data_IF_046761917191
#
_entry.id   IF_046761917191
#
_cell.length_a   1.000
_cell.length_b   1.000
_cell.length_c   1.000
_cell.angle_alpha   90.00
_cell.angle_beta   90.00
_cell.angle_gamma   90.00
#
_symmetry.space_group_name_H-M   'P 1'
#
loop_
_entity.id
_entity.type
_entity.pdbx_description
1 polymer ?
#
# COMPACT_ATOMS: atom_id res chain seq x y z
N UNK A 1 -2.85 -63.86 -41.74
CA UNK A 1 -2.40 -63.08 -41.02
C UNK A 1 -1.14 -63.63 -39.99
N UNK A 2 -0.06 -63.06 -40.74
CA UNK A 2 1.26 -63.16 -39.93
C UNK A 2 1.70 -62.49 -38.70
N UNK A 3 1.97 -63.31 -37.83
CA UNK A 3 2.28 -62.70 -36.75
C UNK A 3 3.61 -62.60 -36.06
N UNK A 4 4.72 -61.68 -35.62
CA UNK A 4 6.18 -61.70 -35.31
C UNK A 4 5.73 -61.70 -34.20
N UNK A 5 6.02 -62.84 -33.44
CA UNK A 5 6.30 -62.84 -31.56
C UNK A 5 7.99 -62.50 -31.10
N UNK A 6 8.59 -61.45 -30.73
CA UNK A 6 9.70 -61.24 -30.51
C UNK A 6 10.22 -60.20 -28.93
N UNK A 7 11.00 -60.48 -28.20
CA UNK A 7 10.99 -60.25 -27.07
C UNK A 7 11.55 -58.83 -27.14
N UNK A 8 11.95 -58.29 -28.26
CA UNK A 8 13.25 -57.42 -28.38
C UNK A 8 13.38 -57.00 -29.54
N UNK A 9 12.85 -55.87 -30.49
CA UNK A 9 13.59 -55.37 -31.84
C UNK A 9 14.60 -54.57 -31.74
N UNK A 10 15.81 -55.12 -32.27
CA UNK A 10 16.89 -53.68 -31.88
C UNK A 10 17.45 -53.72 -33.68
N UNK A 11 17.71 -52.29 -33.88
CA UNK A 11 18.53 -52.32 -35.08
C UNK A 11 19.54 -53.42 -35.52
N UNK A 12 19.93 -53.99 -36.80
CA UNK A 12 21.11 -54.68 -37.43
C UNK A 12 22.60 -54.15 -36.99
N UNK A 13 22.27 -52.47 -37.48
CA UNK A 13 23.07 -51.66 -37.86
C UNK A 13 22.96 -49.95 -37.85
N UNK A 14 23.35 -49.36 -37.50
CA UNK A 14 23.11 -47.93 -37.10
C UNK A 14 21.75 -48.11 -35.75
N UNK A 15 20.97 -46.88 -35.21
CA UNK A 15 20.58 -46.70 -34.23
C UNK A 15 19.30 -46.36 -34.57
N UNK A 16 18.72 -46.42 -35.76
CA UNK A 16 17.18 -46.60 -36.23
C UNK A 16 16.74 -48.20 -36.17
N UNK A 17 15.83 -47.89 -35.53
CA UNK A 17 14.58 -49.53 -36.35
C UNK A 17 13.31 -48.21 -36.62
N UNK A 18 13.09 -48.41 -37.84
CA UNK A 18 12.00 -47.89 -39.06
C UNK A 18 10.71 -49.22 -38.53
N UNK A 19 9.65 -49.01 -37.78
CA UNK A 19 8.43 -49.45 -38.25
C UNK A 19 7.53 -48.80 -39.12
N UNK A 20 7.09 -49.92 -39.84
CA UNK A 20 5.93 -49.03 -40.89
C UNK A 20 6.73 -48.48 -42.32
N UNK A 21 6.40 -48.23 -43.19
CA UNK A 21 6.31 -47.25 -44.51
C UNK A 21 5.62 -45.81 -44.56
N UNK A 22 5.56 -45.25 -45.17
CA UNK A 22 4.25 -43.79 -45.36
C UNK A 22 3.38 -44.41 -45.61
N UNK A 23 2.29 -44.39 -44.80
CA UNK A 23 0.90 -44.71 -44.91
C UNK A 23 0.58 -45.39 -43.68
N UNK A 24 1.72 -46.33 -43.27
CA UNK A 24 1.33 -47.46 -42.04
C UNK A 24 0.70 -47.08 -40.71
N UNK A 25 0.10 -47.48 -40.10
CA UNK A 25 -0.68 -47.32 -38.44
C UNK A 25 0.33 -48.33 -37.73
N UNK A 26 0.69 -47.84 -36.86
CA UNK A 26 1.07 -48.60 -35.61
C UNK A 26 0.41 -48.35 -34.53
N UNK A 27 -0.73 -49.50 -34.62
CA UNK A 27 -2.13 -49.60 -33.26
C UNK A 27 -1.74 -50.27 -32.36
N UNK A 28 -1.57 -49.64 -30.97
CA UNK A 28 -1.30 -49.90 -29.60
C UNK A 28 -2.64 -50.67 -29.64
N UNK A 29 -3.07 -52.02 -29.19
CA UNK A 29 -4.05 -52.32 -28.93
C UNK A 29 -5.19 -51.97 -27.26
N UNK A 30 -6.10 -51.97 -27.21
CA UNK A 30 -6.98 -51.83 -26.17
C UNK A 30 -6.31 -52.51 -24.26
N UNK A 31 -5.78 -51.89 -23.43
CA UNK A 31 -4.90 -52.85 -22.57
C UNK A 31 -3.59 -53.08 -22.63
N UNK A 32 -3.22 -52.85 -24.19
CA UNK A 32 -1.38 -52.54 -23.95
C UNK A 32 -0.65 -51.32 -23.73
N UNK A 33 0.48 -51.19 -23.80
CA UNK A 33 1.32 -49.50 -22.91
C UNK A 33 2.15 -49.77 -24.14
N UNK A 34 2.56 -48.75 -24.80
CA UNK A 34 3.76 -48.03 -24.94
C UNK A 34 4.53 -47.31 -24.45
N UNK A 35 5.28 -47.62 -23.73
CA UNK A 35 6.14 -47.14 -22.45
C UNK A 35 7.33 -46.40 -23.36
N UNK A 36 7.43 -45.04 -23.26
CA UNK A 36 8.45 -44.21 -23.81
C UNK A 36 9.19 -43.75 -23.10
N UNK A 37 8.96 -43.82 -21.59
CA UNK A 37 9.89 -43.39 -20.61
C UNK A 37 11.39 -42.90 -21.32
N UNK A 38 12.18 -41.93 -20.76
CA UNK A 38 13.60 -41.86 -21.19
C UNK A 38 13.96 -41.38 -22.56
N UNK A 39 12.35 -41.60 -23.58
CA UNK A 39 12.75 -41.30 -24.49
C UNK A 39 12.42 -39.81 -25.19
N UNK A 40 13.06 -39.22 -26.26
CA UNK A 40 12.43 -37.69 -27.31
C UNK A 40 11.25 -38.86 -27.72
N UNK A 41 9.89 -38.19 -27.84
CA UNK A 41 9.05 -38.46 -28.31
C UNK A 41 8.96 -37.13 -29.32
N UNK A 42 9.08 -37.43 -30.83
CA UNK A 42 8.69 -36.26 -31.81
C UNK A 42 7.42 -36.28 -32.01
N UNK A 43 6.78 -35.20 -33.04
CA UNK A 43 5.88 -35.43 -33.78
C UNK A 43 4.11 -35.98 -32.97
N UNK A 44 4.00 -36.31 -31.99
CA UNK A 44 3.09 -35.77 -31.13
C UNK A 44 2.48 -34.32 -31.35
N UNK A 45 1.29 -34.23 -32.21
CA UNK A 45 0.50 -32.88 -32.10
C UNK A 45 -0.18 -32.84 -31.32
N UNK A 46 0.03 -31.40 -30.58
CA UNK A 46 -0.85 -30.86 -29.59
C UNK A 46 -0.21 -30.69 -28.15
N UNK A 47 0.56 -31.28 -28.06
CA UNK A 47 1.30 -31.61 -26.68
C UNK A 47 2.83 -30.17 -26.57
N UNK A 48 2.92 -29.66 -26.09
CA UNK A 48 4.04 -28.33 -26.14
C UNK A 48 4.83 -28.77 -24.81
N UNK A 49 6.27 -29.12 -25.80
CA UNK A 49 7.25 -29.39 -24.56
C UNK A 49 7.97 -28.12 -23.92
N UNK A 50 7.74 -28.00 -22.55
CA UNK A 50 7.75 -26.97 -21.65
C UNK A 50 9.41 -26.46 -21.47
N UNK A 51 9.61 -25.22 -21.69
CA UNK A 51 10.87 -24.59 -21.33
C UNK A 51 11.32 -24.41 -20.27
N UNK A 52 12.50 -23.84 -19.85
CA UNK A 52 12.78 -22.72 -18.75
C UNK A 52 11.96 -21.79 -18.69
N UNK A 53 12.12 -21.28 -17.79
CA UNK A 53 11.29 -19.81 -17.37
C UNK A 53 12.03 -18.57 -17.97
N UNK A 54 11.55 -17.84 -19.08
CA UNK A 54 12.28 -16.64 -19.46
C UNK A 54 11.78 -15.42 -18.72
N UNK A 55 12.97 -14.82 -18.06
CA UNK A 55 12.69 -13.97 -17.42
C UNK A 55 13.50 -12.48 -18.26
N UNK A 56 13.99 -12.30 -19.82
CA UNK A 56 14.25 -11.47 -20.30
C UNK A 56 13.23 -10.89 -20.88
N UNK A 57 13.34 -9.35 -21.24
CA UNK A 57 12.58 -8.95 -22.51
C UNK A 57 12.37 -9.16 -23.64
N UNK A 58 12.68 -10.63 -24.27
CA UNK A 58 13.22 -10.40 -25.56
C UNK A 58 13.20 -12.32 -25.80
N UNK A 59 12.17 -13.30 -26.08
CA UNK A 59 12.28 -14.07 -26.44
C UNK A 59 12.28 -14.84 -28.39
N UNK A 60 12.55 -15.68 -28.56
CA UNK A 60 12.16 -16.37 -30.14
C UNK A 60 11.52 -17.33 -29.82
N UNK A 61 10.09 -17.74 -30.30
CA UNK A 61 9.61 -19.04 -29.75
C UNK A 61 9.62 -20.09 -31.37
N UNK A 62 9.42 -21.11 -30.59
CA UNK A 62 9.97 -22.32 -32.13
C UNK A 62 8.49 -23.37 -31.67
N UNK A 63 7.87 -23.45 -32.81
CA UNK A 63 6.64 -24.27 -32.72
C UNK A 63 7.30 -25.56 -31.54
N UNK A 64 6.08 -26.46 -31.38
CA UNK A 64 5.89 -27.52 -30.58
C UNK A 64 6.33 -27.34 -29.36
N UNK A 65 6.50 -25.69 -28.45
CA UNK A 65 6.89 -25.53 -27.13
C UNK A 65 6.04 -24.56 -26.31
N UNK A 66 5.91 -24.51 -25.54
CA UNK A 66 5.52 -24.04 -23.98
C UNK A 66 6.76 -23.40 -23.03
N UNK A 67 6.05 -22.01 -22.70
CA UNK A 67 7.11 -21.22 -22.53
C UNK A 67 6.64 -20.36 -21.38
N UNK A 68 7.09 -20.92 -20.12
CA UNK A 68 6.24 -19.63 -18.76
C UNK A 68 7.00 -18.96 -19.09
N UNK A 69 6.52 -17.43 -19.10
CA UNK A 69 7.17 -16.17 -19.08
C UNK A 69 7.16 -15.65 -17.71
N UNK A 70 7.98 -14.95 -17.17
CA UNK A 70 8.14 -14.05 -15.99
C UNK A 70 8.62 -12.91 -16.44
N UNK A 71 7.38 -11.88 -16.42
CA UNK A 71 7.48 -10.19 -16.71
C UNK A 71 7.54 -9.55 -15.02
N UNK A 72 8.26 -10.29 -14.16
CA UNK A 72 7.83 -9.47 -13.06
C UNK A 72 9.16 -7.87 -13.29
N UNK A 73 10.60 -8.07 -13.65
CA UNK A 73 11.24 -6.86 -13.93
C UNK A 73 11.07 -6.14 -15.38
N UNK A 74 10.46 -6.64 -16.45
CA UNK A 74 10.20 -6.09 -17.56
C UNK A 74 8.83 -7.04 -18.14
N UNK A 75 8.91 -6.02 -19.39
CA UNK A 75 7.74 -6.68 -20.18
C UNK A 75 8.97 -7.78 -21.23
N UNK A 76 7.99 -8.28 -21.90
CA UNK A 76 8.46 -9.52 -23.10
C UNK A 76 8.04 -9.12 -24.30
N UNK A 77 8.87 -9.10 -25.55
CA UNK A 77 8.51 -9.52 -26.69
C UNK A 77 8.93 -10.68 -27.42
N UNK A 78 7.68 -11.26 -27.64
CA UNK A 78 8.38 -12.95 -28.33
C UNK A 78 8.13 -12.56 -29.65
N UNK A 79 9.08 -13.03 -30.53
CA UNK A 79 9.19 -12.99 -31.78
C UNK A 79 8.70 -14.79 -32.34
N UNK A 80 7.67 -14.64 -33.15
CA UNK A 80 7.21 -15.97 -33.29
C UNK A 80 8.42 -16.78 -34.71
N UNK A 81 8.23 -17.77 -35.11
CA UNK A 81 8.62 -18.45 -36.05
C UNK A 81 8.67 -17.80 -37.40
N UNK A 82 9.59 -17.16 -38.21
CA UNK A 82 9.20 -16.63 -39.41
C UNK A 82 8.17 -17.36 -40.53
N UNK A 83 8.37 -18.98 -40.18
CA UNK A 83 7.98 -20.04 -40.74
C UNK A 83 7.31 -21.14 -40.87
N UNK A 84 5.71 -21.46 -40.57
CA UNK A 84 5.34 -22.40 -39.73
C UNK A 84 4.30 -23.27 -41.09
N UNK A 85 3.97 -24.28 -39.82
CA UNK A 85 3.44 -25.16 -41.08
C UNK A 85 2.01 -25.54 -40.14
N UNK A 86 0.71 -25.60 -40.84
CA UNK A 86 -0.26 -26.37 -40.30
C UNK A 86 -0.36 -26.65 -39.16
N UNK A 87 -1.05 -26.62 -38.05
CA UNK A 87 -1.11 -27.22 -37.00
C UNK A 87 0.28 -27.23 -36.08
N UNK A 88 1.01 -26.63 -36.07
CA UNK A 88 2.19 -25.92 -34.81
C UNK A 88 1.58 -25.32 -34.20
N UNK A 89 1.61 -25.46 -32.45
CA UNK A 89 1.29 -24.92 -31.67
C UNK A 89 2.58 -24.01 -30.78
N UNK A 90 2.20 -22.99 -30.32
CA UNK A 90 2.67 -22.10 -29.38
C UNK A 90 2.08 -22.14 -28.33
N UNK A 91 2.87 -22.44 -27.15
CA UNK A 91 2.06 -22.12 -25.58
C UNK A 91 2.94 -20.88 -24.65
N UNK A 92 2.37 -19.69 -24.16
CA UNK A 92 2.59 -19.06 -23.52
C UNK A 92 1.79 -18.61 -22.13
N UNK A 93 2.59 -18.75 -21.02
CA UNK A 93 1.90 -18.63 -19.64
C UNK A 93 2.58 -17.76 -18.86
N UNK A 94 1.64 -16.74 -18.01
CA UNK A 94 2.13 -15.91 -17.38
C UNK A 94 2.53 -16.57 -16.26
N UNK A 95 3.94 -16.92 -16.05
CA UNK A 95 4.53 -17.54 -15.00
C UNK A 95 4.62 -16.47 -13.37
N UNK A 96 4.66 -15.57 -13.12
CA UNK A 96 5.14 -14.36 -12.36
C UNK A 96 3.31 -13.96 -12.00
N UNK A 97 2.52 -14.15 -12.75
CA UNK A 97 1.35 -13.01 -12.91
C UNK A 97 1.31 -11.59 -13.23
N UNK A 98 1.84 -11.78 -13.50
CA UNK A 98 2.90 -10.25 -14.06
C UNK A 98 2.19 -9.35 -15.25
N UNK A 99 1.84 -10.20 -16.61
CA UNK A 99 0.96 -9.15 -17.53
C UNK A 99 0.34 -8.39 -17.28
N UNK A 100 -0.48 -8.24 -16.44
CA UNK A 100 -0.98 -6.58 -16.14
C UNK A 100 -0.09 -5.93 -15.87
N UNK A 101 1.28 -6.05 -15.47
CA UNK A 101 1.80 -4.97 -15.26
C UNK A 101 2.76 -4.65 -16.01
N UNK A 102 3.36 -5.92 -16.62
CA UNK A 102 4.45 -6.23 -17.41
C UNK A 102 3.91 -6.38 -18.88
N UNK A 103 3.30 -6.34 -19.89
CA UNK A 103 2.86 -6.95 -21.00
C UNK A 103 3.26 -8.08 -21.37
N UNK A 104 3.04 -8.99 -22.52
CA UNK A 104 3.63 -9.94 -23.53
C UNK A 104 2.91 -9.49 -25.11
N UNK A 105 4.33 -9.12 -25.45
CA UNK A 105 3.69 -8.68 -26.88
C UNK A 105 4.55 -9.88 -27.55
N UNK A 106 3.56 -9.97 -28.57
CA UNK A 106 3.51 -11.14 -29.94
C UNK A 106 4.27 -10.20 -31.01
N UNK A 107 5.34 -10.36 -31.84
CA UNK A 107 6.40 -10.21 -32.41
C UNK A 107 6.01 -11.41 -33.75
N UNK A 108 4.41 -10.89 -34.27
CA UNK A 108 4.10 -11.79 -35.76
C UNK A 108 5.55 -12.24 -36.65
N UNK A 109 6.33 -11.38 -36.86
CA UNK A 109 7.82 -11.90 -37.74
C UNK A 109 7.27 -11.96 -39.13
N UNK A 110 6.52 -11.42 -39.74
CA UNK A 110 5.86 -11.53 -41.03
C UNK A 110 4.72 -12.76 -41.99
N UNK A 111 4.30 -13.27 -40.35
CA UNK A 111 2.77 -14.25 -40.41
C UNK A 111 1.82 -13.30 -39.61
N UNK A 112 1.04 -13.59 -40.57
CA UNK A 112 -0.52 -13.13 -39.80
C UNK A 112 -0.65 -13.81 -38.83
N UNK A 113 -1.20 -12.90 -37.99
CA UNK A 113 -1.88 -13.47 -36.46
C UNK A 113 -3.49 -12.93 -36.60
N UNK A 114 -4.58 -13.93 -36.88
CA UNK A 114 -6.02 -13.52 -36.88
C UNK A 114 -6.15 -13.32 -38.02
N UNK A 115 -5.43 -13.32 -39.04
CA UNK A 115 -5.56 -12.93 -40.63
C UNK A 115 -4.80 -11.32 -41.03
N UNK A 116 -4.34 -10.53 -39.63
CA UNK A 116 -3.56 -9.26 -39.55
C UNK A 116 -2.18 -9.59 -39.34
N UNK A 117 -1.69 -8.40 -40.39
CA UNK A 117 -0.21 -8.63 -39.98
C UNK A 117 0.67 -7.21 -39.17
N UNK A 118 -0.72 -6.86 -38.44
CA UNK A 118 -0.45 -5.62 -37.49
C UNK A 118 -2.14 -4.94 -37.38
N UNK A 119 -1.87 -4.79 -35.82
CA UNK A 119 -0.35 -4.31 -35.06
C UNK A 119 0.07 -5.98 -34.32
N UNK A 120 0.97 -5.87 -33.62
CA UNK A 120 1.30 -6.96 -32.69
C UNK A 120 0.28 -7.29 -31.79
N UNK A 121 -0.14 -7.97 -31.33
CA UNK A 121 -1.35 -8.63 -30.22
C UNK A 121 -0.34 -8.66 -28.62
N UNK A 122 -1.13 -7.89 -27.80
CA UNK A 122 -0.38 -7.86 -26.38
C UNK A 122 -1.30 -8.50 -25.73
N UNK A 123 -1.06 -9.23 -24.18
CA UNK A 123 -1.37 -10.04 -23.26
C UNK A 123 -1.60 -9.43 -22.33
N UNK A 124 -2.29 -8.44 -21.45
CA UNK A 124 -2.22 -8.14 -20.56
C UNK A 124 -3.39 -8.24 -19.21
N UNK A 125 -3.88 -9.64 -18.96
CA UNK A 125 -4.58 -10.01 -18.07
C UNK A 125 -3.53 -11.07 -16.86
N UNK A 126 -3.78 -10.36 -15.79
CA UNK A 126 -3.46 -11.27 -14.56
C UNK A 126 -3.52 -12.69 -14.86
N UNK A 127 -2.33 -13.44 -14.81
CA UNK A 127 -2.27 -15.03 -14.97
C UNK A 127 -2.58 -15.72 -15.98
N UNK A 128 -2.97 -14.58 -16.96
CA UNK A 128 -3.11 -15.14 -18.47
C UNK A 128 -2.41 -16.27 -19.03
N UNK A 129 -2.90 -17.07 -20.52
CA UNK A 129 -2.19 -18.76 -20.89
C UNK A 129 -3.09 -18.36 -22.26
N UNK A 130 -1.81 -18.21 -23.33
CA UNK A 130 -2.39 -18.15 -24.32
C UNK A 130 -1.72 -19.73 -25.07
N UNK A 131 -2.69 -20.21 -26.43
CA UNK A 131 -2.19 -21.41 -26.95
C UNK A 131 -2.63 -21.04 -28.33
N UNK A 132 -1.64 -20.58 -29.24
CA UNK A 132 -1.71 -20.31 -30.47
C UNK A 132 -1.35 -21.71 -31.22
N UNK A 133 -2.03 -21.84 -32.43
CA UNK A 133 -1.91 -22.46 -33.51
C UNK A 133 -1.72 -21.94 -34.65
N UNK A 134 -1.24 -22.30 -35.68
CA UNK A 134 -0.83 -21.82 -37.21
C UNK A 134 -2.03 -23.08 -37.67
N UNK A 135 -2.60 -21.83 -38.58
CA UNK A 135 -3.57 -22.72 -39.25
C UNK A 135 -3.52 -22.31 -41.13
N UNK A 136 -2.89 -21.70 -41.48
CA UNK A 136 -2.50 -20.99 -42.66
C UNK A 136 -2.17 -20.04 -43.21
N UNK A 137 -1.80 -19.48 -44.14
CA UNK A 137 -1.04 -18.35 -44.56
C UNK A 137 -2.15 -17.43 -44.88
N UNK A 138 -3.02 -17.48 -44.76
CA UNK A 138 -4.62 -16.07 -44.96
C UNK A 138 -4.94 -15.60 -43.22
N UNK A 139 -5.00 -16.82 -42.46
CA UNK A 139 -5.32 -16.62 -41.08
C UNK A 139 -3.39 -15.90 -40.36
N UNK A 140 -2.81 -17.18 -40.68
CA UNK A 140 -1.62 -17.48 -39.83
C UNK A 140 -2.12 -18.16 -38.55
N UNK A 141 -1.23 -17.30 -37.14
CA UNK A 141 -1.70 -17.82 -36.08
C UNK A 141 -3.05 -17.56 -35.43
N UNK A 142 -3.74 -17.83 -34.72
CA UNK A 142 -4.65 -18.12 -33.69
C UNK A 142 -5.19 -18.47 -32.73
N UNK A 143 -4.90 -17.62 -31.44
CA UNK A 143 -5.59 -18.55 -30.43
C UNK A 143 -6.40 -18.75 -30.06
N UNK A 144 -6.09 -20.23 -29.98
CA UNK A 144 -7.18 -21.05 -29.69
C UNK A 144 -7.45 -21.36 -28.33
N UNK A 145 -6.88 -20.99 -27.01
CA UNK A 145 -6.99 -20.67 -25.95
C UNK A 145 -6.27 -19.62 -25.53
N UNK A 146 -7.54 -18.30 -24.60
CA UNK A 146 -6.80 -17.06 -24.57
C UNK A 146 -7.58 -17.22 -22.80
N UNK A 147 -6.93 -17.33 -21.92
CA UNK A 147 -7.80 -17.40 -20.25
C UNK A 147 -6.70 -17.18 -19.42
N UNK A 148 -7.12 -15.88 -18.12
CA UNK A 148 -6.44 -16.39 -17.13
C UNK A 148 -7.03 -17.30 -16.25
N UNK A 149 -6.06 -17.64 -15.47
CA UNK A 149 -6.18 -18.98 -14.29
C UNK A 149 -6.26 -17.81 -13.29
N UNK A 150 -7.34 -17.83 -11.99
CA UNK A 150 -7.23 -17.09 -10.70
C UNK A 150 -6.31 -18.39 -10.05
N UNK A 151 -5.56 -18.04 -9.01
CA UNK A 151 -5.06 -18.45 -8.00
C UNK A 151 -5.67 -19.55 -7.52
N UNK A 152 -5.75 -20.65 -7.32
CA UNK A 152 -6.79 -21.81 -6.16
C UNK A 152 -6.66 -21.19 -4.90
N UNK A 153 -5.71 -20.93 -4.61
CA UNK A 153 -5.50 -20.01 -2.96
C UNK A 153 -4.93 -19.08 -3.17
N UNK A 154 -5.60 -18.03 -2.34
CA UNK A 154 -5.33 -16.81 -2.40
C UNK A 154 -4.00 -16.95 -1.38
N UNK A 155 -2.86 -15.87 -2.27
CA UNK A 155 -1.47 -15.40 -1.78
C UNK A 155 -1.83 -14.52 -0.77
N UNK A 156 -0.66 -14.58 0.55
CA UNK A 156 -0.92 -13.31 1.66
C UNK A 156 0.67 -13.32 1.92
N UNK A 157 0.81 -11.74 2.05
CA UNK A 157 1.99 -11.08 2.19
C UNK A 157 2.09 -10.24 3.27
N UNK A 158 3.11 -10.10 3.96
CA UNK A 158 3.53 -9.20 5.51
C UNK A 158 3.22 -7.66 4.95
N UNK A 159 2.24 -6.53 4.65
CA UNK A 159 2.17 -5.36 4.96
C UNK A 159 2.80 -4.71 6.40
N UNK A 160 3.68 -3.58 6.17
CA UNK A 160 4.46 -2.46 7.53
C UNK A 160 3.15 -1.58 7.19
N UNK A 161 2.42 -0.98 8.27
CA UNK A 161 1.34 0.06 8.64
C UNK A 161 1.93 1.38 9.27
N UNK A 162 1.58 2.36 9.12
CA UNK A 162 1.39 3.35 10.01
C UNK A 162 0.29 4.35 9.55
N UNK A 163 -0.41 4.26 10.52
CA UNK A 163 -1.71 4.91 10.92
C UNK A 163 -1.68 6.35 11.42
N UNK A 164 -1.88 7.71 11.59
CA UNK A 164 -1.22 8.94 12.11
C UNK A 164 -3.07 9.42 11.87
N UNK A 165 -3.75 9.50 13.34
CA UNK A 165 -4.88 10.41 13.27
C UNK A 165 -4.91 11.84 12.82
N UNK A 166 -6.26 12.82 12.80
CA UNK A 166 -5.58 14.10 12.02
C UNK A 166 -5.81 14.69 13.88
N UNK A 167 -4.94 15.96 13.93
CA UNK A 167 -4.83 16.60 15.26
C UNK A 167 -5.88 17.13 15.53
N UNK A 168 -5.45 17.78 17.15
CA UNK A 168 -6.81 19.19 17.51
C UNK A 168 -6.37 20.22 17.01
N UNK A 169 -7.18 21.03 17.08
CA UNK A 169 -7.32 22.30 16.76
C UNK A 169 -6.80 23.21 17.82
N UNK A 170 -6.92 24.63 18.40
CA UNK A 170 -6.92 25.38 19.38
C UNK A 170 -8.38 26.43 19.67
N UNK A 171 -8.44 27.20 20.99
CA UNK A 171 -8.49 28.16 21.29
C UNK A 171 -8.15 29.22 20.57
N UNK A 172 -8.88 30.17 20.29
CA UNK A 172 -8.31 31.66 20.01
C UNK A 172 -8.59 32.45 21.47
N UNK A 173 -7.77 33.68 21.01
CA UNK A 173 -7.40 34.33 22.36
C UNK A 173 -6.77 34.10 23.37
N UNK A 174 -6.99 34.87 24.10
CA UNK A 174 -5.86 34.86 25.57
C UNK A 174 -5.20 33.16 25.98
N UNK A 175 -4.61 32.91 26.26
CA UNK A 175 -3.90 32.00 27.04
C UNK A 175 -4.26 30.81 26.74
N UNK A 176 -5.02 30.12 25.73
CA UNK A 176 -5.15 28.96 25.01
C UNK A 176 -4.23 28.12 25.37
N UNK A 177 -4.69 26.56 25.65
CA UNK A 177 -3.89 25.65 25.30
C UNK A 177 -3.93 24.76 23.76
N UNK A 178 -2.46 24.23 23.61
CA UNK A 178 -2.03 23.64 22.49
C UNK A 178 -3.38 22.60 21.78
N UNK A 179 -3.30 22.19 21.07
CA UNK A 179 -4.17 20.96 20.17
C UNK A 179 -2.97 19.91 20.36
N UNK A 180 -3.77 18.64 20.93
CA UNK A 180 -2.97 17.61 21.14
C UNK A 180 -2.84 17.06 19.90
N UNK A 181 -2.04 15.91 19.56
CA UNK A 181 -1.78 15.01 18.08
C UNK A 181 -2.37 14.09 18.17
N UNK A 182 -2.72 13.96 16.95
CA UNK A 182 -3.18 12.55 15.97
C UNK A 182 -2.91 11.68 17.00
N UNK A 183 -3.49 10.52 17.10
CA UNK A 183 -2.94 9.29 17.64
C UNK A 183 -1.74 8.50 16.61
N UNK A 184 -1.21 7.94 16.75
CA UNK A 184 0.43 7.45 16.24
C UNK A 184 0.43 5.71 16.02
N UNK A 185 0.09 4.76 15.32
CA UNK A 185 -0.04 3.61 15.51
C UNK A 185 0.65 3.08 13.99
N UNK A 186 1.76 1.99 14.98
CA UNK A 186 1.94 0.89 13.92
C UNK A 186 1.76 -0.18 13.99
N UNK A 187 1.86 -0.85 12.68
CA UNK A 187 1.85 -2.27 12.87
C UNK A 187 1.97 -3.06 11.50
N UNK A 188 2.42 -4.45 11.77
CA UNK A 188 2.44 -5.24 10.50
C UNK A 188 1.89 -6.46 10.43
N UNK A 189 0.66 -6.30 9.26
CA UNK A 189 -0.12 -7.12 8.82
C UNK A 189 0.20 -7.66 8.16
N UNK A 190 -0.88 -9.22 7.98
CA UNK A 190 -1.16 -10.09 6.35
C UNK A 190 -2.28 -9.40 6.05
N UNK A 191 -1.55 -9.23 4.65
CA UNK A 191 -2.51 -8.80 3.17
C UNK A 191 -3.23 -9.83 2.62
N UNK A 192 -4.39 -10.25 2.02
CA UNK A 192 -4.54 -11.06 1.24
C UNK A 192 -4.75 -10.54 -0.14
N UNK A 193 -4.01 -11.13 -1.23
CA UNK A 193 -3.97 -11.31 -2.89
C UNK A 193 -5.35 -10.97 -3.22
N UNK A 194 -6.38 -10.04 -3.99
CA UNK A 194 -7.37 -10.14 -4.55
C UNK A 194 -8.79 -9.12 -3.80
N UNK A 195 -8.06 -8.91 -2.15
CA UNK A 195 -8.90 -8.24 -1.10
C UNK A 195 -8.80 -6.95 -1.14
N UNK A 196 -9.92 -6.34 -1.32
CA UNK A 196 -9.86 -4.59 -0.75
C UNK A 196 -9.66 -4.15 0.52
N UNK A 197 -8.98 -3.28 1.07
CA UNK A 197 -8.79 -2.19 2.10
C UNK A 197 -9.12 -1.52 2.22
N UNK A 198 -9.93 -0.94 2.62
CA UNK A 198 -10.64 0.62 3.03
C UNK A 198 -9.21 1.51 3.86
N UNK A 199 -9.27 2.67 3.15
CA UNK A 199 -8.61 3.30 4.03
C UNK A 199 -9.51 4.96 4.07
N UNK A 200 -9.41 5.31 5.64
CA UNK A 200 -10.10 6.67 5.85
C UNK A 200 -8.63 7.55 6.74
N UNK A 201 -8.54 8.48 6.27
CA UNK A 201 -7.68 9.69 6.81
C UNK A 201 -8.52 10.85 7.33
N UNK A 202 -8.38 11.02 9.20
CA UNK A 202 -8.55 11.81 9.48
C UNK A 202 -8.31 13.23 9.16
N UNK A 203 -9.39 13.96 9.22
CA UNK A 203 -9.14 15.69 9.39
C UNK A 203 -8.70 16.37 10.78
N UNK A 204 -7.75 17.38 10.64
CA UNK A 204 -7.43 17.83 11.97
C UNK A 204 -8.81 18.71 11.93
N UNK A 205 -8.59 18.68 13.72
CA UNK A 205 -9.94 19.81 14.09
C UNK A 205 -9.94 21.06 14.23
N UNK A 206 -10.93 21.37 13.72
CA UNK A 206 -10.90 23.46 13.51
C UNK A 206 -10.14 24.22 14.40
N UNK A 207 -9.38 25.02 14.50
CA UNK A 207 -9.24 26.16 15.19
C UNK A 207 -10.21 27.20 15.33
N UNK A 208 -10.48 27.81 16.75
CA UNK A 208 -11.52 28.91 17.12
C UNK A 208 -10.94 29.74 17.39
N UNK A 209 -12.18 31.12 16.71
CA UNK A 209 -12.07 32.27 17.00
C UNK A 209 -11.88 32.67 18.73
N UNK A 210 -12.70 32.17 19.87
CA UNK A 210 -13.00 32.52 20.86
C UNK A 210 -11.96 32.32 21.79
N UNK A 211 -11.57 32.97 22.92
CA UNK A 211 -11.28 32.69 24.23
C UNK A 211 -11.91 31.89 25.39
N UNK A 212 -13.25 31.63 24.99
CA UNK A 212 -14.47 30.88 25.79
C UNK A 212 -14.70 29.90 24.94
N UNK A 213 -14.35 29.05 24.18
CA UNK A 213 -14.09 27.83 23.29
C UNK A 213 -12.75 26.78 23.03
N UNK A 214 -13.57 25.90 23.13
CA UNK A 214 -12.25 24.79 23.45
C UNK A 214 -12.18 24.35 21.87
N UNK A 215 -10.87 24.16 21.14
CA UNK A 215 -10.56 24.13 19.70
C UNK A 215 -10.95 22.98 19.58
N UNK A 216 -11.38 22.55 18.54
CA UNK A 216 -11.76 20.96 17.94
C UNK A 216 -11.22 20.06 17.79
N UNK A 217 -11.28 18.39 18.09
CA UNK A 217 -10.86 17.58 17.75
C UNK A 217 -10.65 16.83 16.71
N UNK A 218 -9.56 16.29 16.57
CA UNK A 218 -9.13 15.56 15.52
C UNK A 218 -10.01 14.57 14.68
N UNK A 219 -9.68 14.25 13.55
CA UNK A 219 -10.69 12.99 13.16
C UNK A 219 -9.99 11.73 13.53
N UNK A 220 -10.71 10.87 13.17
CA UNK A 220 -9.82 9.51 13.38
C UNK A 220 -9.38 8.96 11.98
N UNK A 221 -8.21 8.27 11.76
CA UNK A 221 -7.40 7.48 10.60
C UNK A 221 -7.64 5.98 10.66
N UNK A 222 -8.09 5.01 9.64
CA UNK A 222 -8.32 3.68 10.11
C UNK A 222 -7.71 2.78 8.45
N UNK A 223 -7.39 1.62 9.11
CA UNK A 223 -7.93 1.07 7.83
C UNK A 223 -7.95 -0.48 8.31
N UNK A 224 -8.83 -1.35 7.25
CA UNK A 224 -9.88 -2.05 7.47
C UNK A 224 -10.33 -3.30 5.74
N UNK A 225 -10.31 -4.17 6.13
CA UNK A 225 -11.30 -4.84 5.13
C UNK A 225 -10.95 -6.35 5.66
N UNK A 226 -11.58 -7.45 4.89
CA UNK A 226 -11.74 -8.86 5.15
C UNK A 226 -10.26 -9.53 5.54
N UNK A 227 -10.26 -10.22 6.71
CA UNK A 227 -9.40 -10.72 7.30
C UNK A 227 -8.38 -9.67 8.00
N UNK A 228 -8.43 -8.77 7.95
CA UNK A 228 -7.93 -7.62 8.00
C UNK A 228 -8.33 -6.93 9.67
N UNK A 229 -7.96 -7.36 11.28
CA UNK A 229 -8.69 -6.40 12.62
C UNK A 229 -8.56 -4.74 11.66
N UNK A 230 -9.49 -4.27 11.99
CA UNK A 230 -9.63 -2.63 11.81
C UNK A 230 -8.19 -2.24 12.74
N UNK A 231 -7.61 -1.47 12.22
CA UNK A 231 -6.50 -0.17 12.57
C UNK A 231 -7.44 0.72 13.07
N UNK A 232 -7.38 1.50 14.13
CA UNK A 232 -7.93 2.51 14.07
C UNK A 232 -6.96 3.49 14.83
N UNK A 233 -6.62 4.98 14.58
CA UNK A 233 -5.98 5.96 15.06
C UNK A 233 -6.56 7.29 15.75
N UNK A 234 -6.76 7.07 17.04
CA UNK A 234 -7.83 8.63 17.31
C UNK A 234 -7.27 10.10 16.99
N UNK A 235 -8.20 10.60 16.43
CA UNK A 235 -7.78 12.07 16.58
C UNK A 235 -7.53 12.80 17.43
N UNK A 236 -6.77 13.86 17.59
CA UNK A 236 -6.14 14.61 18.56
C UNK A 236 -7.10 15.23 19.33
N UNK A 237 -6.85 15.55 20.53
CA UNK A 237 -7.93 16.77 21.90
C UNK A 237 -7.92 17.88 21.12
N UNK A 238 -8.83 18.62 21.30
CA UNK A 238 -8.48 20.20 21.04
C UNK A 238 -8.49 20.60 22.31
N UNK A 239 -6.90 21.96 22.10
CA UNK A 239 -6.62 22.62 23.43
C UNK A 239 -8.02 23.41 24.23
N UNK A 240 -7.83 23.71 25.33
CA UNK A 240 -8.72 24.41 26.16
C UNK A 240 -8.45 25.64 26.36
N UNK A 241 -9.45 26.42 26.28
CA UNK A 241 -9.94 28.07 26.56
C UNK A 241 -9.50 28.64 28.46
N UNK A 242 -9.40 29.82 28.08
CA UNK A 242 -9.29 30.73 29.06
C UNK A 242 -10.38 30.99 29.54
N UNK A 243 -10.96 31.63 29.15
CA UNK A 243 -12.27 32.82 29.62
C UNK A 243 -13.41 32.16 29.30
N UNK A 244 -13.76 30.78 30.43
CA UNK A 244 -15.59 29.50 30.37
C UNK A 244 -15.60 30.01 31.93
N UNK A 245 -17.17 30.27 31.40
CA UNK A 245 -17.74 30.44 32.89
C UNK A 245 -17.62 28.23 33.40
N UNK A 246 -17.60 27.98 32.50
CA UNK A 246 -17.88 26.23 32.39
C UNK A 246 -16.01 25.80 32.76
N UNK A 247 -15.66 25.18 34.46
CA UNK A 247 -14.64 24.22 34.01
C UNK A 247 -14.20 23.22 32.84
N UNK A 248 -14.95 22.70 32.34
CA UNK A 248 -14.89 21.64 31.27
C UNK A 248 -14.55 22.64 29.97
N UNK A 249 -14.49 24.02 29.65
CA UNK A 249 -13.93 24.53 28.21
C UNK A 249 -12.33 24.59 28.31
N UNK A 250 -11.74 24.44 29.91
CA UNK A 250 -10.66 25.36 29.70
C UNK A 250 -9.94 23.76 30.25
N UNK A 251 -10.16 22.53 30.25
CA UNK A 251 -9.41 21.29 29.93
C UNK A 251 -9.27 21.16 28.70
N UNK A 252 -8.30 20.72 28.31
CA UNK A 252 -8.27 19.54 27.06
C UNK A 252 -8.95 18.93 26.96
N UNK A 253 -9.36 18.44 25.84
CA UNK A 253 -9.67 17.25 25.53
C UNK A 253 -9.11 15.76 25.12
N UNK A 254 -9.77 14.75 25.42
CA UNK A 254 -9.04 13.48 25.59
C UNK A 254 -8.48 13.26 24.10
N UNK A 255 -7.90 12.60 23.54
CA UNK A 255 -7.76 12.14 22.47
C UNK A 255 -6.40 11.28 22.45
N UNK A 256 -6.09 10.64 20.93
CA UNK A 256 -4.85 9.97 20.48
C UNK A 256 -4.06 10.30 21.31
N UNK A 257 -3.40 11.92 21.57
CA UNK A 257 -2.81 12.50 22.17
C UNK A 257 -3.56 14.00 23.04
N UNK A 258 -3.76 13.86 24.19
CA UNK A 258 -4.44 15.01 24.81
C UNK A 258 -4.43 16.63 24.30
N UNK A 259 -5.26 17.57 24.51
CA UNK A 259 -5.47 18.87 23.81
C UNK A 259 -4.63 19.29 25.19
N UNK A 260 -3.59 20.23 25.79
CA UNK A 260 -3.56 21.34 26.58
C UNK A 260 -4.47 22.32 27.01
N UNK A 261 -4.59 21.92 28.94
CA UNK A 261 -5.45 23.19 29.27
C UNK A 261 -4.91 24.67 29.22
N UNK A 262 -6.22 25.33 28.96
CA UNK A 262 -6.00 26.61 29.26
C UNK A 262 -5.59 27.20 30.26
N UNK A 263 -5.17 28.59 30.59
CA UNK A 263 -4.56 29.37 31.82
C UNK A 263 -5.48 29.77 31.88
N UNK A 264 -5.56 29.88 33.60
CA UNK A 264 -6.69 30.95 34.11
C UNK A 264 -6.24 31.74 36.08
N UNK A 265 -6.78 32.67 35.85
CA UNK A 265 -6.46 33.71 37.67
C UNK A 265 -6.82 32.55 38.54
N UNK A 266 -7.70 31.60 38.80
CA UNK A 266 -8.11 30.74 39.88
C UNK A 266 -8.47 29.57 39.59
N UNK A 267 -8.69 29.03 38.42
CA UNK A 267 -8.48 27.68 38.19
C UNK A 267 -8.39 27.22 36.81
N UNK A 268 -7.05 26.70 36.59
CA UNK A 268 -6.75 26.73 35.43
C UNK A 268 -7.30 25.05 34.65
N UNK A 269 -7.40 24.82 33.48
CA UNK A 269 -7.74 23.32 33.13
C UNK A 269 -6.21 22.72 32.95
N UNK A 270 -7.36 21.68 33.09
CA UNK A 270 -6.28 20.30 33.13
C UNK A 270 -5.98 19.47 31.76
N UNK A 271 -5.07 19.04 31.48
CA UNK A 271 -4.53 18.96 30.26
C UNK A 271 -5.52 17.44 29.66
N UNK A 272 -5.90 17.21 28.34
CA UNK A 272 -6.54 16.16 28.33
C UNK A 272 -5.98 15.16 28.48
N UNK A 273 -6.54 13.62 28.88
CA UNK A 273 -6.12 11.85 28.48
C UNK A 273 -5.45 12.12 27.00
N UNK A 274 -4.25 11.32 26.99
CA UNK A 274 -3.64 10.79 25.77
C UNK A 274 -4.28 9.18 25.51
N UNK A 275 -3.94 8.84 24.55
CA UNK A 275 -4.07 7.23 24.46
C UNK A 275 -5.50 6.64 24.67
N UNK A 276 -6.60 8.01 24.49
CA UNK A 276 -8.00 7.70 24.48
C UNK A 276 -8.99 7.56 22.75
N UNK A 277 -9.28 6.41 22.73
CA UNK A 277 -9.52 4.63 23.83
C UNK A 277 -8.17 4.69 23.75
N UNK A 278 -7.84 3.79 24.81
CA UNK A 278 -6.78 3.21 25.12
C UNK A 278 -6.45 2.57 24.05
N UNK A 279 -4.98 1.96 23.44
CA UNK A 279 -4.44 0.95 22.82
C UNK A 279 -3.14 0.19 23.02
N UNK A 280 -2.55 -0.48 22.86
CA UNK A 280 -1.37 -1.11 23.40
C UNK A 280 -0.90 -1.28 21.98
N UNK A 281 0.26 -0.95 21.64
CA UNK A 281 1.29 0.18 22.30
C UNK A 281 0.58 1.36 22.20
N UNK A 282 0.69 1.88 23.50
CA UNK A 282 0.03 3.80 23.42
C UNK A 282 0.02 4.55 22.33
N UNK A 283 -1.10 4.95 21.61
CA UNK A 283 -1.14 5.72 20.28
C UNK A 283 -0.12 7.57 20.82
N UNK A 284 -0.53 7.90 22.32
CA UNK A 284 -0.02 9.06 22.27
C UNK A 284 -0.28 9.59 23.87
N UNK A 285 -0.28 10.57 24.10
CA UNK A 285 0.28 11.14 25.40
C UNK A 285 -0.27 12.18 25.73
N UNK A 286 -1.24 12.24 27.13
CA UNK A 286 -1.66 13.70 28.27
C UNK A 286 -1.23 15.10 27.52
N UNK A 287 -1.64 15.90 27.68
CA UNK A 287 -1.60 17.08 27.09
C UNK A 287 -1.30 17.74 28.79
N UNK A 288 -0.34 19.03 28.82
CA UNK A 288 -0.10 19.64 29.79
C UNK A 288 -1.31 20.08 30.52
N UNK A 289 -1.07 20.51 31.88
CA UNK A 289 -1.69 21.19 32.46
C UNK A 289 -1.61 23.39 32.51
N UNK A 290 -2.94 23.05 32.43
CA UNK A 290 -2.48 24.63 32.28
C UNK A 290 -2.44 25.97 33.84
N UNK A 291 -1.55 26.91 33.55
CA UNK A 291 -1.43 27.69 34.96
C UNK A 291 -2.56 28.47 35.26
N UNK A 292 -2.55 29.05 36.83
CA UNK A 292 -3.52 29.53 37.53
C UNK A 292 -1.95 30.83 37.65
N UNK A 293 -2.80 31.64 38.01
CA UNK A 293 -2.27 33.13 38.49
C UNK A 293 -1.13 33.99 37.37
N UNK A 294 -0.23 35.22 37.99
CA UNK A 294 0.49 35.94 37.10
C UNK A 294 1.20 35.13 36.90
N UNK A 295 2.64 35.12 35.88
CA UNK A 295 1.59 35.06 34.66
C UNK A 295 0.49 33.84 34.35
N UNK A 296 -0.31 34.38 33.66
CA UNK A 296 -1.21 33.11 33.12
C UNK A 296 -0.53 32.04 31.59
N UNK A 297 -0.59 31.32 31.68
CA UNK A 297 -0.37 30.32 30.50
C UNK A 297 -1.33 29.49 30.77
N UNK A 298 -1.18 28.83 29.05
CA UNK A 298 -2.34 27.75 28.31
C UNK A 298 -0.89 26.47 28.28
N UNK A 299 -1.00 25.40 28.34
CA UNK A 299 0.05 24.44 28.29
C UNK A 299 -0.46 23.65 26.80
N UNK A 300 0.69 22.95 26.28
CA UNK A 300 1.24 22.25 25.25
C UNK A 300 0.05 21.42 25.22
N UNK A 301 -0.50 20.85 24.35
CA UNK A 301 -1.12 19.41 23.63
C UNK A 301 -0.16 18.71 23.70
N UNK A 302 -0.33 17.34 24.14
CA UNK A 302 0.15 15.90 23.60
C UNK A 302 0.68 15.64 22.25
N UNK A 303 1.78 15.11 22.44
CA UNK A 303 2.46 14.19 21.27
C UNK A 303 2.41 13.00 21.52
N UNK A 304 2.60 12.43 20.12
CA UNK A 304 3.13 10.81 19.98
C UNK A 304 4.17 10.15 20.75
N UNK A 305 5.20 10.82 21.33
CA UNK A 305 6.13 10.43 21.59
C UNK A 305 6.46 11.01 22.91
N UNK A 306 5.86 11.89 23.28
CA UNK A 306 6.20 12.95 24.58
C UNK A 306 4.70 13.70 25.21
N UNK A 307 4.72 14.06 26.72
CA UNK A 307 3.46 14.48 26.87
C UNK A 307 3.63 15.87 26.45
N UNK A 308 2.82 16.90 26.72
CA UNK A 308 2.37 18.56 26.79
C UNK A 308 3.34 19.01 27.80
N UNK A 309 4.05 20.20 27.80
CA UNK A 309 4.46 21.09 28.88
C UNK A 309 3.11 21.70 29.30
N UNK A 310 3.39 21.64 30.74
CA UNK A 310 2.47 22.82 31.35
C UNK A 310 2.66 24.02 31.42
N UNK A 311 1.56 25.22 31.66
CA UNK A 311 1.93 26.30 31.54
C UNK A 311 2.57 26.55 32.60
N UNK A 312 2.88 26.09 33.35
CA UNK A 312 3.83 26.56 34.56
C UNK A 312 5.40 26.40 34.21
N UNK A 313 5.84 25.97 33.00
CA UNK A 313 6.97 25.82 32.50
C UNK A 313 6.79 26.29 31.38
N UNK A 314 7.40 26.19 29.47
CA UNK A 314 7.48 26.70 28.85
C UNK A 314 6.04 26.15 27.98
N UNK A 315 5.19 25.65 27.79
CA UNK A 315 3.77 25.42 27.34
C UNK A 315 3.91 24.99 26.08
N UNK A 316 5.28 24.02 25.93
CA UNK A 316 5.68 23.48 24.68
C UNK A 316 4.84 22.46 24.03
N UNK A 317 4.35 21.79 23.08
CA UNK A 317 3.72 20.89 22.55
C UNK A 317 4.60 19.74 22.98
N UNK A 318 4.08 18.45 23.31
CA UNK A 318 5.01 17.06 23.18
C UNK A 318 5.76 16.85 21.76
N UNK A 319 6.76 16.03 21.89
CA UNK A 319 7.28 15.92 20.28
C UNK A 319 6.58 14.49 20.15
N UNK A 320 6.26 14.38 19.12
CA UNK A 320 6.19 12.88 17.61
C UNK A 320 6.82 11.93 17.87
N UNK A 321 6.68 11.00 17.26
CA UNK A 321 7.30 9.91 17.14
C UNK A 321 7.64 9.56 15.50
N UNK A 322 9.14 9.07 15.28
CA UNK A 322 9.52 8.75 14.28
C UNK A 322 9.35 7.34 13.97
N UNK A 323 8.92 7.42 12.14
CA UNK A 323 8.88 6.08 11.70
C UNK A 323 9.60 6.21 9.92
N UNK A 324 10.05 4.75 9.89
CA UNK A 324 11.11 4.70 8.98
C UNK A 324 9.96 3.97 7.47
N UNK A 325 8.68 4.12 8.24
CA UNK A 325 7.90 3.08 6.86
C UNK A 325 8.43 3.46 5.48
N UNK A 326 8.70 5.18 5.28
CA UNK A 326 9.15 5.41 3.88
C UNK A 326 10.47 5.27 3.32
N UNK A 327 11.04 4.26 3.87
CA UNK A 327 12.41 4.49 3.70
C UNK A 327 13.21 5.41 4.50
N UNK A 328 12.98 6.33 5.26
CA UNK A 328 13.50 7.44 5.38
C UNK A 328 12.72 7.52 6.62
N UNK A 329 13.32 8.14 7.94
CA UNK A 329 12.76 8.61 9.05
C UNK A 329 12.06 9.96 9.02
N UNK A 330 10.87 9.99 9.51
CA UNK A 330 9.86 10.98 9.25
C UNK A 330 9.64 10.92 10.98
N UNK A 331 9.29 11.95 11.28
CA UNK A 331 8.19 12.38 13.03
C UNK A 331 7.06 12.58 12.61
N UNK A 332 6.05 12.28 12.98
CA UNK A 332 4.70 12.55 12.64
C UNK A 332 3.93 12.89 14.43
N UNK A 333 2.53 13.78 14.44
CA UNK A 333 1.93 13.35 15.85
C UNK A 333 2.69 14.19 16.59
N UNK A 334 3.29 15.50 16.66
CA UNK A 334 3.71 16.73 17.55
C UNK A 334 2.26 17.06 18.04
N UNK A 335 2.38 18.04 19.31
CA UNK A 335 1.51 18.46 20.00
C UNK A 335 1.78 19.91 19.84
N UNK A 336 0.94 20.86 19.15
CA UNK A 336 0.62 21.99 19.51
C UNK A 336 1.06 22.80 20.51
N UNK A 337 2.22 24.16 20.24
CA UNK A 337 2.04 25.02 21.81
C UNK A 337 0.91 25.61 22.20
N UNK A 338 1.19 25.83 23.78
CA UNK A 338 0.23 26.61 24.26
C UNK A 338 0.41 28.33 24.62
N UNK A 339 -0.39 29.36 24.89
CA UNK A 339 -0.18 30.57 24.34
C UNK A 339 0.14 31.29 26.19
N UNK A 340 0.48 32.18 26.45
CA UNK A 340 0.84 32.84 27.72
C UNK A 340 1.36 34.44 27.63
N UNK A 341 1.28 34.91 28.55
CA UNK A 341 1.61 36.14 29.28
C UNK A 341 2.85 36.47 28.81
N UNK A 342 3.37 37.17 27.22
CA UNK A 342 4.59 37.26 27.34
C UNK A 342 5.38 36.10 26.66
N UNK A 343 4.83 34.68 26.81
CA UNK A 343 5.32 33.39 26.84
C UNK A 343 4.49 32.54 25.66
N UNK A 344 5.04 32.09 24.69
CA UNK A 344 4.97 31.08 23.34
C UNK A 344 5.24 29.66 23.71
N UNK A 345 4.89 28.86 23.88
CA UNK A 345 5.17 27.49 23.32
C UNK A 345 4.98 27.18 22.33
N UNK A 346 6.35 26.29 21.65
CA UNK A 346 6.75 26.13 20.59
C UNK A 346 5.85 24.82 20.14
N UNK A 347 5.54 24.11 18.92
CA UNK A 347 5.44 23.19 18.66
C UNK A 347 5.92 21.62 18.91
N UNK A 348 5.54 20.66 19.25
CA UNK A 348 6.32 19.33 19.33
C UNK A 348 7.30 19.09 17.81
N UNK A 349 8.19 18.69 17.73
CA UNK A 349 8.45 17.87 16.25
C UNK A 349 7.77 16.53 15.82
N UNK A 350 7.85 16.98 14.74
CA UNK A 350 6.05 16.17 13.80
C UNK A 350 5.16 16.91 13.53
N UNK A 351 4.99 18.11 13.44
CA UNK A 351 4.32 18.83 12.70
C UNK A 351 3.72 19.25 13.89
N UNK A 352 3.69 19.53 15.02
CA UNK A 352 3.07 20.73 15.94
C UNK A 352 2.95 22.17 15.48
N UNK A 353 1.98 22.80 15.40
CA UNK A 353 2.00 24.58 15.37
C UNK A 353 2.50 25.24 16.80
N UNK A 354 3.32 26.07 16.29
CA UNK A 354 3.76 27.18 17.19
C UNK A 354 2.57 28.23 17.95
N UNK A 355 2.87 28.27 19.22
CA UNK A 355 2.02 29.13 19.77
C UNK A 355 2.71 30.59 19.38
N UNK A 356 1.65 31.82 19.25
CA UNK A 356 1.67 33.16 18.74
C UNK A 356 1.14 34.40 20.01
N UNK A 357 2.15 35.44 19.94
CA UNK A 357 1.59 36.58 20.59
C UNK A 357 0.67 37.21 20.05
N UNK A 358 0.63 37.55 18.64
CA UNK A 358 -0.62 38.12 18.20
C UNK A 358 -0.61 37.64 16.58
N UNK A 359 -1.96 37.57 15.78
CA UNK A 359 -2.33 37.27 14.77
C UNK A 359 -2.72 35.27 15.26
N UNK A 360 -3.07 34.87 14.20
CA UNK A 360 -3.64 33.26 14.63
C UNK A 360 -2.04 32.55 14.63
N UNK A 361 -2.57 31.52 15.35
CA UNK A 361 -1.65 30.50 16.53
C UNK A 361 -1.08 29.31 14.80
N UNK A 362 -0.37 28.73 14.99
CA UNK A 362 0.30 28.45 13.41
C UNK A 362 -0.45 26.64 13.38
N UNK A 363 -1.39 26.61 12.80
CA UNK A 363 -1.63 25.07 11.74
C UNK A 363 -0.51 23.91 12.05
N UNK A 364 -1.41 22.76 13.09
CA UNK A 364 -0.83 21.27 12.51
C UNK A 364 -0.58 21.32 10.87
N UNK A 365 0.77 20.64 10.73
CA UNK A 365 1.32 20.77 9.40
C UNK A 365 0.22 19.12 9.11
N UNK A 366 0.43 19.51 7.67
CA UNK A 366 -0.72 18.51 7.25
C UNK A 366 -0.07 17.13 6.63
N UNK A 367 -0.70 16.14 6.62
CA UNK A 367 -0.70 15.01 6.35
C UNK A 367 0.67 14.27 7.50
N UNK A 368 0.66 14.89 8.97
CA UNK A 368 1.46 14.57 9.79
C UNK A 368 0.69 14.31 10.96
N UNK A 369 -0.42 14.75 11.12
CA UNK A 369 -1.61 14.37 12.45
C UNK A 369 -0.84 15.34 13.47
N UNK A 370 -0.25 16.90 13.33
CA UNK A 370 0.52 17.72 14.30
C UNK A 370 -1.34 18.36 14.80
N UNK A 371 -0.81 19.00 16.34
CA UNK A 371 -1.60 19.80 16.91
C UNK A 371 -1.52 21.22 16.46
N UNK A 372 -2.78 21.98 16.47
CA UNK A 372 -2.60 23.28 16.19
C UNK A 372 -1.61 24.16 17.47
N UNK A 373 -1.38 25.14 17.28
CA UNK A 373 -0.84 26.02 18.12
C UNK A 373 -1.77 27.04 18.75
N UNK A 374 -1.57 27.64 19.83
CA UNK A 374 -2.40 28.86 20.62
C UNK A 374 -2.22 29.88 20.12
N UNK A 375 -3.26 30.65 20.41
CA UNK A 375 -3.07 32.54 20.19
C UNK A 375 -3.57 33.04 21.55
N UNK A 376 -2.56 34.79 21.45
CA UNK A 376 -3.18 35.32 22.06
C UNK A 376 -3.51 36.47 21.40
N UNK A 377 -3.88 36.17 19.90
CA UNK A 377 -4.37 37.66 19.38
C UNK A 377 -5.61 36.51 18.60
N UNK A 378 -5.89 36.27 17.18
CA UNK A 378 -6.67 36.25 16.60
C UNK A 378 -7.61 35.00 16.89
N UNK A 379 -7.36 33.69 15.72
CA UNK A 379 -7.70 32.65 15.71
C UNK A 379 -6.50 31.43 16.23
N UNK A 380 -7.44 30.67 16.92
CA UNK A 380 -6.39 29.37 17.64
C UNK A 380 -5.72 28.91 16.07
N UNK A 381 -4.80 27.79 15.90
CA UNK A 381 -4.33 26.79 15.23
C UNK A 381 -5.68 26.03 15.13
N UNK A 382 -5.71 25.65 13.55
CA UNK A 382 -6.03 24.19 13.43
C UNK A 382 -4.97 23.14 13.29
N UNK A 383 -5.81 22.18 13.58
CA UNK A 383 -4.81 20.81 13.71
C UNK A 383 -4.81 19.90 12.11
N UNK A 384 -3.76 19.23 11.67
CA UNK A 384 -2.84 18.97 10.87
C UNK A 384 -3.88 17.43 10.15
N UNK A 385 -4.15 17.58 8.93
CA UNK A 385 -4.82 15.93 8.90
C UNK A 385 -3.69 15.04 8.94
N UNK A 386 -4.15 14.09 9.57
CA UNK A 386 -3.62 12.69 9.47
C UNK A 386 -3.00 12.00 8.20
N UNK A 387 -2.56 11.00 8.24
CA UNK A 387 -2.06 9.57 7.22
C UNK A 387 -2.08 8.63 7.09
N UNK A 388 -2.44 7.94 6.33
CA UNK A 388 -2.25 6.30 6.31
C UNK A 388 -1.19 5.70 5.19
N UNK A 389 -0.36 5.29 5.86
CA UNK A 389 0.76 4.86 4.84
C UNK A 389 0.55 3.51 4.88
N UNK A 390 0.99 2.71 3.78
CA UNK A 390 1.29 0.88 3.79
C UNK A 390 2.34 0.82 3.13
N UNK A 391 3.37 -0.07 3.53
CA UNK A 391 4.86 -0.70 2.88
C UNK A 391 4.36 -1.53 2.53
N UNK A 392 4.77 -2.46 1.30
CA UNK A 392 4.49 -3.96 0.39
C UNK A 392 5.36 -4.14 0.09
N UNK A 393 5.69 -5.03 -0.32
CA UNK A 393 6.70 -6.30 -0.86
C UNK A 393 6.51 -5.44 -2.43
N UNK A 394 7.30 -5.36 -3.34
CA UNK A 394 6.96 -4.88 -4.96
C UNK A 394 6.56 -6.24 -5.87
N UNK A 395 6.43 -7.51 -5.60
CA UNK A 395 6.28 -8.57 -5.87
C UNK A 395 4.98 -8.76 -5.59
N UNK A 396 3.86 -8.12 -4.50
CA UNK A 396 2.91 -8.32 -4.61
C UNK A 396 1.92 -6.97 -4.22
N UNK A 397 2.76 -6.58 -4.84
CA UNK A 397 2.06 -4.51 -5.20
C UNK A 397 1.22 -4.38 -6.48
N UNK A 398 -0.61 -4.84 -6.64
CA UNK A 398 -0.96 -4.47 -7.42
C UNK A 398 -1.14 -3.97 -8.50
N UNK A 399 -0.85 -2.44 -7.98
CA UNK A 399 -1.22 -1.58 -9.19
C UNK A 399 -2.73 -0.76 -8.26
N UNK A 400 -3.75 -1.38 -7.90
CA UNK A 400 -4.98 -1.34 -7.83
C UNK A 400 -5.21 -0.47 -6.53
N UNK A 401 -5.19 1.18 -6.76
CA UNK A 401 -5.26 1.78 -5.74
C UNK A 401 -6.73 2.76 -6.20
N UNK A 402 -7.37 3.46 -5.05
CA UNK A 402 -8.37 4.70 -5.71
C UNK A 402 -7.83 5.63 -4.05
N UNK A 403 -8.57 7.71 -4.73
CA UNK A 403 -8.06 8.13 -3.71
C UNK A 403 -7.06 8.64 -3.56
N UNK A 404 -6.27 8.63 -4.90
CA UNK A 404 -5.01 9.00 -5.50
C UNK A 404 -4.02 9.28 -4.45
N UNK A 405 -3.77 8.42 -3.55
CA UNK A 405 -2.18 8.16 -2.88
C UNK A 405 -1.44 8.19 -3.62
N UNK A 406 0.03 8.80 -3.15
CA UNK A 406 1.07 8.70 -3.53
C UNK A 406 2.11 7.36 -3.77
N UNK A 407 2.57 6.85 -4.42
CA UNK A 407 2.97 5.74 -4.87
C UNK A 407 4.62 5.45 -4.79
N UNK A 408 4.95 4.97 -4.60
CA UNK A 408 6.65 4.99 -4.46
C UNK A 408 7.33 3.24 -4.19
N UNK A 409 7.08 3.02 -5.46
CA UNK A 409 8.37 1.84 -5.99
C UNK A 409 9.52 1.63 -5.39
N UNK A 410 10.54 0.39 -4.83
CA UNK A 410 11.72 0.22 -5.24
C UNK A 410 12.40 1.15 -3.91
N UNK A 411 11.37 0.82 -2.72
CA UNK A 411 12.14 1.77 -1.49
C UNK A 411 12.61 0.73 -0.63
N UNK A 412 12.89 0.68 0.79
CA UNK A 412 13.60 -0.30 1.87
C UNK A 412 14.90 -0.62 1.21
N UNK A 413 15.51 -0.96 2.14
CA UNK A 413 16.71 -1.39 1.96
C UNK A 413 17.37 -2.54 1.25
N UNK A 414 16.54 -3.10 0.33
CA UNK A 414 16.82 -4.11 -0.92
C UNK A 414 16.10 -3.29 -2.19
N UNK A 415 15.48 -2.39 -1.74
CA UNK A 415 15.23 -1.39 -3.15
C UNK A 415 13.89 -2.56 -3.80
N UNK A 416 13.19 -2.88 -2.64
CA UNK A 416 12.12 -4.50 -2.96
C UNK A 416 10.56 -4.11 -2.61
N UNK A 417 10.55 -2.92 -1.91
CA UNK A 417 9.10 -2.38 -1.41
C UNK A 417 8.36 -1.11 -1.87
N UNK A 418 7.31 -1.22 -1.91
CA UNK A 418 6.05 -0.27 -2.36
C UNK A 418 5.34 0.60 -1.64
N UNK A 419 5.97 1.98 -1.64
CA UNK A 419 5.14 2.54 -0.16
C UNK A 419 4.02 3.33 -1.02
N UNK A 420 2.93 3.47 -0.12
CA UNK A 420 1.54 3.82 -1.06
C UNK A 420 1.13 4.45 0.52
N UNK A 421 1.07 6.14 0.49
CA UNK A 421 1.17 7.01 1.17
C UNK A 421 -0.84 7.78 0.64
N UNK A 422 -1.56 7.45 1.42
CA UNK A 422 -2.72 8.04 1.53
C UNK A 422 -2.91 9.23 2.31
N UNK A 423 -3.23 10.90 1.55
CA UNK A 423 -3.59 11.88 2.44
C UNK A 423 -4.43 12.25 2.41
N UNK A 424 -5.87 11.22 1.96
CA UNK A 424 -7.25 11.54 1.61
C UNK A 424 -7.92 9.73 2.06
N UNK A 425 -9.40 9.67 2.07
CA UNK A 425 -9.72 8.62 1.83
C UNK A 425 -9.54 7.60 0.86
N UNK A 426 -9.08 6.54 1.07
CA UNK A 426 -9.23 5.96 -0.63
C UNK A 426 -9.26 3.81 -0.34
N UNK A 427 -8.67 3.13 -1.12
CA UNK A 427 -8.78 1.81 -1.42
C UNK A 427 -7.45 1.30 -1.48
N UNK A 428 -6.87 0.22 -0.91
CA UNK A 428 -5.78 -0.89 -1.74
C UNK A 428 -6.83 -2.35 -2.04
N UNK A 429 -6.31 -2.52 -3.28
CA UNK A 429 -6.17 -4.04 -3.71
C UNK A 429 -5.16 -4.38 -3.72
N UNK A 430 -5.06 -5.52 -2.42
CA UNK A 430 -3.50 -6.44 -2.02
C UNK A 430 -3.87 -7.18 -3.47
#
# INVERSE_FOLDING_TARGET
>A
MSEVKVNKISPRSGTDVTLGDSGDTFDVPSGATLDVTGATVTGLAGLPTWQSVTTGATLTAVAGRGYPIDTTSNACTVTLPASASVGDVIVFTDYARKFAVNALTINQNSLNYQGNSSPNPVYDTKGETVCIVYMDATKGWIPTNDGAVANEVPQTYSADMLIVGGGGGCSGGEYGGGGGAGGFRTSTQTLTEDLVYTVTVGDGGAGVSSSSQKGGSGSISSISGTGLTTITSAGGGGGGAYDHPADTNRDGADGGSGGGGGGHDTAPGAGGSGNTPSTSPSQGNDGGDGQSGTPYQGAGGGGAGAVGADGSGTGNGGNGSASTVTGSSVTYAGGGGGSGSGVVGSGGTGGGGDATLTGDGDNGTVNLGGGGGATQGDDGGSGGKGVVILNVPDAYYSGAVTGSPTVTTGQGAGSDETVIKFTGDGTYTA
#
